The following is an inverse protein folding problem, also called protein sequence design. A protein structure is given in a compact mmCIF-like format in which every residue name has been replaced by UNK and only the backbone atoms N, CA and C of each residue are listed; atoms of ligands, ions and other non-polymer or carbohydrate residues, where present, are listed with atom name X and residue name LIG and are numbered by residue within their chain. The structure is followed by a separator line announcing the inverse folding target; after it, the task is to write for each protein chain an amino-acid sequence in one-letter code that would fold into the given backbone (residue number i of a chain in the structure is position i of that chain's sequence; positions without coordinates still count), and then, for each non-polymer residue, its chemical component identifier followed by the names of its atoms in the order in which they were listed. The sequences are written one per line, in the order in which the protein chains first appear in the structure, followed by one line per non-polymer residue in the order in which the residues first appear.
data_IF_137308006580
#
_entry.id   IF_137308006580
#
_cell.length_a   1.000
_cell.length_b   1.000
_cell.length_c   1.000
_cell.angle_alpha   90.00
_cell.angle_beta   90.00
_cell.angle_gamma   90.00
#
_symmetry.space_group_name_H-M   'P 1'
#
loop_
_entity.id
_entity.type
_entity.pdbx_description
1 polymer ?
#
# COMPACT_ATOMS: atom_id res chain seq x y z
N UNK A 1 6.81 -8.86 -8.69
CA UNK A 1 5.89 -8.10 -9.09
C UNK A 1 6.53 -6.69 -8.07
N UNK A 2 6.54 -5.71 -8.93
CA UNK A 2 7.81 -4.79 -8.92
C UNK A 2 6.89 -3.03 -8.04
N UNK A 3 7.56 -2.30 -7.53
CA UNK A 3 6.81 -1.45 -7.09
C UNK A 3 5.85 -0.53 -8.33
N UNK A 4 6.36 -0.55 -9.22
CA UNK A 4 5.64 0.24 -10.16
C UNK A 4 4.12 -0.68 -10.50
N UNK A 5 4.51 -2.17 -10.52
CA UNK A 5 3.00 -2.70 -10.32
C UNK A 5 2.16 -2.75 -9.08
N UNK A 6 2.40 -2.66 -8.10
CA UNK A 6 1.85 -2.57 -6.77
C UNK A 6 1.18 -1.20 -7.18
N UNK A 7 1.67 0.47 -7.34
CA UNK A 7 1.11 1.23 -7.89
C UNK A 7 0.02 1.74 -8.81
N UNK A 8 0.28 0.95 -9.72
CA UNK A 8 -0.61 0.73 -11.30
C UNK A 8 -2.06 -0.34 -10.50
N UNK A 9 -1.76 -0.95 -9.74
CA UNK A 9 -2.98 -1.89 -8.86
C UNK A 9 -3.88 -0.89 -8.25
N UNK A 10 -2.77 -0.36 -7.33
CA UNK A 10 -3.27 1.09 -6.33
C UNK A 10 -4.30 1.53 -7.45
N UNK A 11 -4.25 2.15 -8.32
CA UNK A 11 -4.70 2.64 -9.23
C UNK A 11 -5.69 2.41 -9.85
N UNK A 12 -5.62 1.24 -10.42
CA UNK A 12 -6.60 0.30 -10.39
C UNK A 12 -7.86 -0.35 -9.62
N UNK A 13 -7.39 -0.22 -8.43
CA UNK A 13 -8.05 -0.58 -7.27
C UNK A 13 -9.04 0.79 -7.05
N UNK A 14 -8.86 2.06 -7.12
CA UNK A 14 -9.94 2.95 -6.81
C UNK A 14 -10.74 3.22 -7.72
N UNK A 15 -9.76 2.88 -8.99
CA UNK A 15 -11.06 3.09 -9.84
C UNK A 15 -12.08 2.14 -9.92
N UNK A 16 -12.01 0.67 -9.41
CA UNK A 16 -12.46 -0.19 -9.73
C UNK A 16 -13.56 -0.60 -8.62
N UNK A 17 -13.64 0.10 -7.28
CA UNK A 17 -14.37 0.02 -6.30
C UNK A 17 -15.45 0.69 -6.24
N UNK A 18 -16.50 -0.06 -6.05
CA UNK A 18 -18.02 0.70 -6.76
C UNK A 18 -18.22 1.38 -5.19
N UNK A 19 -17.54 1.54 -4.32
CA UNK A 19 -18.22 2.03 -2.56
C UNK A 19 -16.73 2.01 -1.62
N UNK A 20 -16.66 3.20 -0.98
CA UNK A 20 -15.43 3.20 0.39
C UNK A 20 -15.30 1.89 0.75
N UNK A 21 -16.43 1.23 1.06
CA UNK A 21 -16.11 -0.11 2.14
C UNK A 21 -15.12 -0.73 1.46
N UNK A 22 -15.63 -1.14 -0.11
CA UNK A 22 -14.52 -2.20 -0.99
C UNK A 22 -13.59 -1.51 -1.02
N UNK A 23 -13.04 -0.47 -1.34
CA UNK A 23 -11.88 0.62 -1.54
C UNK A 23 -10.85 -0.06 -0.49
N UNK A 24 -11.68 0.33 1.16
CA UNK A 24 -10.42 0.31 1.94
C UNK A 24 -9.79 -1.65 2.18
N UNK A 25 -11.34 -2.53 1.90
CA UNK A 25 -10.50 -3.70 1.84
C UNK A 25 -9.95 -4.50 0.65
N UNK A 26 -10.10 -3.33 -0.29
CA UNK A 26 -8.77 -3.87 -1.33
C UNK A 26 -7.33 -3.01 -1.09
N UNK A 27 -7.43 -2.21 -0.68
CA UNK A 27 -6.42 -1.55 0.26
C UNK A 27 -5.83 -1.91 1.07
N UNK A 28 -6.40 -2.70 2.03
CA UNK A 28 -5.66 -4.05 3.23
C UNK A 28 -5.40 -4.97 2.44
N UNK A 29 -6.10 -5.54 2.04
CA UNK A 29 -5.17 -6.74 1.03
C UNK A 29 -4.17 -6.84 0.25
N UNK A 30 -3.94 -5.40 -0.39
CA UNK A 30 -2.92 -4.70 -1.16
C UNK A 30 -1.60 -4.69 0.03
N UNK A 31 -2.18 -3.90 1.09
CA UNK A 31 -0.91 -3.83 2.35
C UNK A 31 -0.26 -5.26 2.46
N UNK A 32 -1.25 -5.99 2.75
CA UNK A 32 -0.98 -7.12 3.77
C UNK A 32 -0.18 -8.11 2.12
N UNK A 33 -0.25 -8.08 1.12
CA UNK A 33 0.39 -8.51 -0.13
C UNK A 33 1.73 -8.02 -0.07
N UNK A 34 1.95 -6.24 0.04
CA UNK A 34 3.07 -5.83 0.27
C UNK A 34 3.96 -6.19 1.73
N UNK A 35 3.43 -6.37 2.69
CA UNK A 35 4.28 -7.09 4.12
C UNK A 35 4.90 -8.06 3.47
N UNK A 36 3.84 -9.29 3.14
CA UNK A 36 4.61 -10.74 2.64
C UNK A 36 5.86 -10.74 2.17
N UNK A 37 5.48 -9.83 0.78
CA UNK A 37 6.54 -9.83 -0.31
C UNK A 37 7.59 -8.62 -0.11
N UNK A 38 7.66 -7.69 0.33
CA UNK A 38 8.69 -6.82 0.63
C UNK A 38 9.30 -7.08 1.85
N UNK A 39 9.10 -8.25 2.79
CA UNK A 39 8.98 -8.09 4.41
C UNK A 39 9.02 -7.22 5.00
N UNK A 40 8.34 -6.30 5.09
CA UNK A 40 7.54 -4.67 5.69
C UNK A 40 7.75 -5.20 7.33
N UNK A 41 8.63 -4.68 7.63
CA UNK A 41 8.13 -5.02 9.55
C UNK A 41 7.04 -3.91 9.85
N UNK A 42 6.76 -4.88 11.33
CA UNK A 42 5.48 -3.71 11.79
C UNK A 42 5.98 -2.25 11.99
N UNK A 43 7.20 -1.73 12.82
CA UNK A 43 7.76 -1.07 12.96
C UNK A 43 8.95 -0.98 11.90
N UNK A 44 8.95 0.07 10.93
CA UNK A 44 9.68 0.91 9.88
C UNK A 44 10.44 1.69 10.46
N UNK A 45 11.74 0.82 10.42
CA UNK A 45 13.04 1.61 10.88
C UNK A 45 13.75 2.42 9.76
N UNK A 46 14.40 3.43 10.31
CA UNK A 46 15.35 4.33 9.29
C UNK A 46 16.15 3.62 8.50
N UNK A 47 16.56 3.19 9.07
CA UNK A 47 17.42 1.63 8.21
C UNK A 47 17.07 1.07 6.94
N UNK A 48 15.73 0.53 7.80
CA UNK A 48 14.91 -0.48 6.59
C UNK A 48 14.42 0.45 5.91
N UNK A 49 13.58 1.91 5.58
CA UNK A 49 13.02 3.09 4.99
C UNK A 49 14.07 3.49 3.98
N UNK A 50 15.50 3.66 4.85
CA UNK A 50 16.77 3.64 3.49
C UNK A 50 17.20 3.04 2.65
N UNK A 51 16.72 1.58 2.60
CA UNK A 51 17.04 0.53 2.05
C UNK A 51 15.79 0.43 1.19
N UNK A 52 14.17 0.28 1.84
CA UNK A 52 13.25 0.27 0.81
C UNK A 52 12.48 1.44 0.51
N UNK A 53 12.71 2.72 0.55
CA UNK A 53 12.03 3.72 0.21
C UNK A 53 11.37 3.95 -0.59
N UNK A 54 11.43 3.48 -1.90
CA UNK A 54 10.26 3.32 -2.52
C UNK A 54 9.28 2.65 -1.97
N UNK A 55 9.04 1.31 -1.54
CA UNK A 55 8.12 0.54 -0.78
C UNK A 55 7.46 1.20 0.57
N UNK A 56 8.17 1.86 1.66
CA UNK A 56 7.91 2.92 2.39
C UNK A 56 6.28 3.73 2.19
N UNK A 57 7.42 4.52 0.96
CA UNK A 57 6.55 5.31 0.23
C UNK A 57 4.78 5.51 -0.35
N UNK A 58 5.41 4.19 -1.21
CA UNK A 58 3.89 3.32 -1.60
C UNK A 58 2.96 3.00 -0.45
N UNK A 59 3.56 2.24 0.80
CA UNK A 59 2.71 2.05 1.66
C UNK A 59 2.09 3.03 2.42
N UNK A 60 2.94 4.04 2.85
CA UNK A 60 2.34 4.59 3.26
C UNK A 60 0.88 5.46 2.70
N UNK A 61 1.59 5.42 1.49
CA UNK A 61 0.43 6.61 0.26
C UNK A 61 -0.73 5.76 0.43
N UNK A 62 -0.79 4.49 0.55
CA UNK A 62 -1.72 3.52 0.22
C UNK A 62 -2.59 3.95 1.76
N UNK A 63 -1.74 3.86 2.98
CA UNK A 63 -2.36 3.85 4.34
C UNK A 63 -3.34 5.71 4.20
N UNK A 64 -2.30 6.66 3.97
CA UNK A 64 -2.93 7.78 3.53
C UNK A 64 -4.16 7.64 2.87
N UNK A 65 -4.18 6.81 1.87
CA UNK A 65 -5.64 7.10 0.62
C UNK A 65 -7.11 6.42 1.77
N UNK A 66 -6.64 5.47 2.82
CA UNK A 66 -7.16 4.79 3.64
C UNK A 66 -7.89 5.77 4.62
N UNK A 67 -7.16 6.75 5.51
CA UNK A 67 -7.69 7.76 6.43
C UNK A 67 -7.80 8.88 6.09
N UNK A 68 -7.68 9.18 4.26
CA UNK A 68 -8.80 10.65 3.66
C UNK A 68 -10.17 10.48 3.54
N UNK A 69 -10.47 9.38 3.39
CA UNK A 69 -11.96 9.69 3.21
C UNK A 69 -13.09 8.99 4.22
N UNK A 70 -12.12 9.51 5.45
CA UNK A 70 -13.69 9.39 6.84
C UNK A 70 -13.71 11.19 7.13
#
# INVERSE_FOLDING_TARGET
MSIDSIINELQSLSKKASSPEQLDDLYADLMIRMEKKFKIPDVITGEWEQENKPVSTVYRLIASSRLMET
#
